data_IF_167306948764
#
_entry.id   IF_167306948764
#
_cell.length_a   1.000
_cell.length_b   1.000
_cell.length_c   1.000
_cell.angle_alpha   90.00
_cell.angle_beta   90.00
_cell.angle_gamma   90.00
#
_symmetry.space_group_name_H-M   'P 1'
#
loop_
_entity.id
_entity.type
_entity.pdbx_description
1 polymer ?
#
# COMPACT_ATOMS: atom_id res chain seq x y z
N UNK A 1 -24.10 -22.42 18.45
CA UNK A 1 -23.37 -21.78 17.34
C UNK A 1 -22.73 -22.69 16.43
N UNK A 2 -23.13 -23.45 15.49
CA UNK A 2 -22.41 -24.36 15.14
C UNK A 2 -21.28 -23.88 14.34
N UNK A 3 -19.60 -24.59 14.64
CA UNK A 3 -18.45 -23.64 13.98
C UNK A 3 -18.84 -23.94 12.67
N UNK A 4 -18.13 -22.19 12.00
CA UNK A 4 -17.97 -22.38 11.16
C UNK A 4 -16.65 -23.13 10.20
N UNK A 5 -17.07 -23.59 9.24
CA UNK A 5 -16.22 -24.39 8.47
C UNK A 5 -14.85 -23.65 8.38
N UNK A 6 -13.84 -24.01 8.56
CA UNK A 6 -12.62 -22.94 8.41
C UNK A 6 -12.30 -23.38 6.94
N UNK A 7 -12.24 -22.20 6.30
CA UNK A 7 -12.23 -22.19 5.04
C UNK A 7 -11.68 -23.04 4.18
N UNK A 8 -11.47 -23.68 3.41
CA UNK A 8 -10.66 -24.83 2.96
C UNK A 8 -9.39 -23.76 1.37
N UNK A 9 -9.50 -22.58 1.62
CA UNK A 9 -8.85 -21.67 0.92
C UNK A 9 -8.73 -20.23 1.74
N UNK A 10 -7.79 -19.97 2.64
CA UNK A 10 -7.84 -18.94 3.40
C UNK A 10 -7.78 -17.58 2.11
N UNK A 11 -8.37 -16.64 2.29
CA UNK A 11 -7.77 -14.83 1.69
C UNK A 11 -6.22 -14.81 1.88
N UNK A 12 -5.44 -14.89 3.33
CA UNK A 12 -4.30 -14.71 3.78
C UNK A 12 -4.27 -15.82 4.67
N UNK A 13 -3.53 -16.09 4.77
CA UNK A 13 -2.54 -17.11 5.74
C UNK A 13 -0.80 -16.61 6.61
N UNK A 14 -0.82 -15.78 7.27
CA UNK A 14 0.40 -15.46 7.53
C UNK A 14 1.51 -16.73 8.34
N UNK A 15 0.96 -17.64 8.79
CA UNK A 15 1.85 -18.75 9.30
C UNK A 15 2.51 -19.47 7.92
N UNK A 16 1.70 -19.60 6.77
CA UNK A 16 2.40 -20.33 5.92
C UNK A 16 3.56 -19.35 5.38
N UNK A 17 3.70 -17.86 5.91
CA UNK A 17 5.04 -17.25 5.50
C UNK A 17 6.44 -17.00 6.66
N UNK A 18 5.39 -17.20 7.36
CA UNK A 18 6.05 -17.06 9.49
C UNK A 18 7.06 -18.25 9.33
N UNK A 19 6.43 -19.49 9.73
CA UNK A 19 6.52 -20.66 10.38
C UNK A 19 7.93 -21.36 9.68
N UNK A 20 8.47 -20.98 8.41
CA UNK A 20 9.52 -21.23 8.11
C UNK A 20 11.17 -20.69 8.62
N UNK A 21 10.31 -19.26 9.00
CA UNK A 21 11.48 -18.26 9.82
C UNK A 21 11.22 -18.28 11.11
N UNK A 22 10.68 -18.90 11.47
CA UNK A 22 9.97 -19.32 13.39
C UNK A 22 11.35 -19.04 14.00
N UNK A 23 12.20 -19.68 13.71
CA UNK A 23 13.50 -20.10 14.63
C UNK A 23 14.59 -19.14 14.25
N UNK A 24 14.30 -18.04 13.35
CA UNK A 24 15.17 -16.78 13.17
C UNK A 24 14.31 -15.74 13.87
N UNK A 25 13.03 -15.75 13.57
CA UNK A 25 12.48 -14.86 14.51
C UNK A 25 12.34 -14.83 16.12
N UNK A 26 12.72 -15.99 16.79
CA UNK A 26 12.43 -16.59 18.04
C UNK A 26 14.22 -15.65 18.30
N UNK A 27 15.11 -15.87 17.79
CA UNK A 27 16.36 -15.09 17.94
C UNK A 27 16.55 -14.13 17.62
N UNK A 28 15.90 -12.96 16.93
CA UNK A 28 15.81 -11.63 16.16
C UNK A 28 15.17 -10.89 17.72
N UNK A 29 14.40 -11.80 18.32
CA UNK A 29 13.27 -11.33 19.83
C UNK A 29 14.07 -11.48 20.93
N UNK A 30 14.76 -12.79 21.04
CA UNK A 30 15.67 -12.94 22.21
C UNK A 30 17.09 -11.60 22.21
N UNK A 31 17.45 -11.94 20.83
CA UNK A 31 18.25 -10.59 21.33
C UNK A 31 18.14 -9.07 21.16
N UNK A 32 16.76 -8.67 20.82
CA UNK A 32 16.19 -7.52 21.76
C UNK A 32 15.83 -7.58 23.19
N UNK A 33 15.65 -9.00 23.96
CA UNK A 33 15.41 -8.90 25.27
C UNK A 33 16.95 -8.83 25.78
N UNK A 34 18.30 -9.33 25.24
CA UNK A 34 19.31 -9.37 25.89
C UNK A 34 19.74 -7.93 26.01
N UNK A 35 19.74 -7.22 24.44
CA UNK A 35 20.38 -5.96 24.67
C UNK A 35 19.21 -4.78 25.42
N UNK A 36 18.28 -5.22 25.47
CA UNK A 36 17.49 -3.90 26.39
C UNK A 36 16.94 -2.80 26.07
N UNK A 37 17.09 -2.56 24.25
CA UNK A 37 17.22 -1.41 23.72
C UNK A 37 15.70 -1.56 23.16
N UNK A 38 14.47 -1.35 23.43
CA UNK A 38 13.60 -0.96 22.50
C UNK A 38 12.55 -0.36 22.01
N UNK A 39 12.89 1.10 22.19
CA UNK A 39 13.00 2.19 21.17
C UNK A 39 14.00 2.67 20.22
N UNK A 40 13.83 2.68 19.10
CA UNK A 40 14.89 3.11 17.96
C UNK A 40 16.35 2.20 18.35
N UNK A 41 17.32 2.47 18.39
CA UNK A 41 18.67 2.14 18.37
C UNK A 41 19.43 0.99 17.20
N UNK A 42 20.48 -0.16 17.90
CA UNK A 42 20.81 -0.63 16.64
C UNK A 42 20.28 -1.39 15.75
N UNK A 43 18.77 -1.86 15.96
CA UNK A 43 18.11 -2.60 14.90
C UNK A 43 17.16 -2.13 14.26
N UNK A 44 17.02 -1.14 14.89
CA UNK A 44 16.22 -0.22 13.82
C UNK A 44 16.95 0.63 12.58
N UNK A 45 18.02 0.90 13.22
CA UNK A 45 19.22 1.57 12.32
C UNK A 45 19.55 0.40 11.08
N UNK A 46 19.85 -0.88 11.74
CA UNK A 46 20.08 -2.04 11.21
C UNK A 46 19.13 -2.53 9.76
N UNK A 47 17.94 -2.26 10.19
CA UNK A 47 16.71 -2.39 9.26
C UNK A 47 16.57 -0.89 8.03
N UNK A 48 16.89 0.09 8.66
CA UNK A 48 16.78 1.13 8.08
C UNK A 48 17.81 1.04 6.45
N UNK A 49 18.91 0.80 7.21
CA UNK A 49 19.92 0.66 6.02
C UNK A 49 19.55 -0.74 5.21
N UNK A 50 19.43 -1.55 5.62
CA UNK A 50 19.16 -2.72 5.25
C UNK A 50 17.64 -2.39 4.06
N UNK A 51 16.92 -2.00 4.47
CA UNK A 51 15.63 -1.28 3.88
C UNK A 51 15.77 -0.53 2.49
N UNK A 52 16.84 0.64 2.62
CA UNK A 52 17.27 1.53 1.89
C UNK A 52 17.88 0.91 0.70
N UNK A 53 18.98 -0.09 1.14
CA UNK A 53 19.86 -0.96 0.38
C UNK A 53 18.83 -1.84 -0.90
N UNK A 54 17.67 -2.41 -0.69
CA UNK A 54 17.27 -3.45 -1.10
C UNK A 54 16.09 -2.81 -1.95
N UNK A 55 15.66 -1.43 -1.77
CA UNK A 55 14.86 -0.88 -2.21
C UNK A 55 15.76 0.31 -3.29
N UNK A 56 16.65 0.25 -3.32
CA UNK A 56 17.64 1.26 -4.42
C UNK A 56 17.34 3.22 -3.77
N UNK A 57 17.33 3.08 -2.20
CA UNK A 57 17.05 4.46 -1.99
C UNK A 57 17.87 4.71 -1.48
N UNK A 58 17.93 6.47 -1.72
CA UNK A 58 19.40 7.29 -0.79
C UNK A 58 19.42 6.75 0.63
N UNK A 59 17.94 6.69 1.29
CA UNK A 59 17.82 6.95 2.97
C UNK A 59 16.60 6.08 3.05
N UNK A 60 16.28 5.58 4.66
CA UNK A 60 15.27 5.05 4.82
C UNK A 60 15.40 5.45 6.93
N UNK A 61 13.89 5.73 6.50
CA UNK A 61 13.13 6.15 8.29
C UNK A 61 12.38 5.59 8.47
N UNK A 62 12.77 4.26 9.24
CA UNK A 62 11.65 3.20 9.96
C UNK A 62 10.49 4.14 10.90
N UNK A 63 9.24 4.16 11.00
CA UNK A 63 8.30 4.33 11.72
C UNK A 63 6.66 3.61 11.84
N UNK A 64 6.25 4.14 12.84
CA UNK A 64 5.01 3.24 13.56
C UNK A 64 4.29 2.46 12.80
N UNK A 65 4.09 3.27 11.54
CA UNK A 65 2.45 2.67 10.51
C UNK A 65 2.95 3.50 9.22
N UNK A 66 1.78 2.64 7.91
CA UNK A 66 2.18 3.20 6.89
C UNK A 66 1.15 5.09 6.51
N UNK A 67 0.79 4.97 7.97
CA UNK A 67 -0.54 6.38 7.89
C UNK A 67 0.52 7.07 8.62
N UNK A 68 1.49 6.76 9.49
CA UNK A 68 2.31 7.82 10.10
C UNK A 68 4.03 8.25 9.32
N UNK A 69 3.91 7.49 8.37
CA UNK A 69 4.83 7.60 7.36
C UNK A 69 4.49 8.67 6.48
N UNK A 70 3.04 8.46 5.82
CA UNK A 70 2.12 9.55 5.43
C UNK A 70 2.58 10.81 5.94
N UNK A 71 2.10 11.02 7.50
CA UNK A 71 1.82 11.98 8.08
C UNK A 71 3.57 12.74 8.21
N UNK A 72 4.64 11.63 8.48
CA UNK A 72 5.77 12.41 8.65
C UNK A 72 6.25 13.01 7.62
N UNK A 73 6.25 12.39 5.90
CA UNK A 73 6.18 12.94 4.69
C UNK A 73 5.93 14.27 4.49
N UNK A 74 4.04 14.36 4.91
CA UNK A 74 3.46 15.36 4.55
C UNK A 74 4.09 16.73 5.99
N UNK A 75 4.37 15.97 7.26
CA UNK A 75 4.97 17.26 8.16
C UNK A 75 6.28 17.55 7.81
N UNK A 76 7.33 16.90 7.01
CA UNK A 76 8.50 17.32 6.95
C UNK A 76 8.42 18.33 5.55
N UNK A 77 7.33 17.97 4.84
CA UNK A 77 7.54 18.77 3.61
C UNK A 77 7.29 20.32 3.79
N UNK A 78 6.53 20.30 4.98
CA UNK A 78 6.81 21.96 5.84
C UNK A 78 5.37 22.81 4.18
N UNK A 79 4.55 21.89 3.76
CA UNK A 79 3.64 22.54 2.68
C UNK A 79 2.30 23.81 3.48
N UNK A 80 2.16 24.81 2.41
CA UNK A 80 1.17 25.63 2.79
C UNK A 80 -0.13 25.37 3.42
N UNK A 81 -0.52 25.51 4.89
CA UNK A 81 -1.57 25.11 5.42
C UNK A 81 -2.87 25.51 4.83
N UNK A 82 -4.16 24.84 4.55
CA UNK A 82 -4.40 24.33 3.88
C UNK A 82 -4.39 23.97 2.36
N UNK A 83 -3.25 23.96 1.68
CA UNK A 83 -2.86 23.72 0.52
C UNK A 83 -3.81 22.12 0.19
N UNK A 84 -3.95 22.23 -1.19
CA UNK A 84 -4.60 21.10 -1.53
C UNK A 84 -3.96 20.22 -2.12
N UNK A 85 -3.79 18.60 -1.92
CA UNK A 85 -3.39 17.63 -2.37
C UNK A 85 -4.64 16.84 -3.37
N UNK A 86 -3.87 16.87 -4.48
CA UNK A 86 -4.62 15.83 -5.25
C UNK A 86 -4.38 14.27 -5.18
N UNK A 87 -5.77 13.56 -5.17
CA UNK A 87 -5.40 12.10 -4.81
C UNK A 87 -6.41 11.15 -5.07
N UNK A 88 -6.58 9.83 -5.47
CA UNK A 88 -7.65 9.23 -5.58
C UNK A 88 -8.61 8.85 -4.63
N UNK A 89 -9.91 8.48 -4.83
CA UNK A 89 -10.93 8.62 -4.09
C UNK A 89 -11.27 6.95 -3.67
N UNK A 90 -10.24 6.12 -4.72
CA UNK A 90 -10.73 4.70 -4.70
C UNK A 90 -9.32 4.28 -3.55
N UNK A 91 -8.94 4.30 -2.31
CA UNK A 91 -7.90 3.62 -1.24
C UNK A 91 -8.21 3.73 -0.33
N UNK A 92 -7.76 2.74 0.81
CA UNK A 92 -7.36 3.12 1.80
C UNK A 92 -7.75 4.69 2.47
N UNK A 93 -8.64 4.87 4.09
CA UNK A 93 -8.38 6.04 4.16
C UNK A 93 -7.66 6.79 4.89
N UNK A 94 -6.31 5.92 5.29
CA UNK A 94 -4.92 6.17 5.85
C UNK A 94 -4.55 7.51 4.42
N UNK A 95 -4.80 7.17 3.33
CA UNK A 95 -4.14 8.05 2.34
C UNK A 95 -4.54 9.81 2.33
N UNK A 96 -6.13 10.19 2.65
CA UNK A 96 -6.37 10.90 2.43
C UNK A 96 -6.77 11.53 4.00
N UNK A 97 -6.76 10.81 5.20
CA UNK A 97 -6.84 10.96 6.69
C UNK A 97 -5.66 11.61 6.75
N UNK A 98 -4.47 11.10 6.52
CA UNK A 98 -2.86 11.89 6.55
C UNK A 98 -2.89 13.49 6.38
N UNK A 99 -3.37 13.30 5.23
CA UNK A 99 -3.54 15.11 4.58
C UNK A 99 -4.22 15.50 5.18
N UNK A 100 -5.89 15.77 5.63
CA UNK A 100 -6.12 16.04 7.04
C UNK A 100 -5.52 16.14 8.01
N UNK A 101 -5.10 15.28 8.58
CA UNK A 101 -4.46 15.63 9.80
C UNK A 101 -3.00 16.33 10.23
N UNK A 102 -2.33 16.50 9.08
CA UNK A 102 -1.44 17.42 8.40
C UNK A 102 -1.60 18.98 8.32
N UNK A 103 -3.55 18.98 8.49
CA UNK A 103 -3.90 20.52 7.95
C UNK A 103 -3.70 21.03 7.08
N UNK A 104 -3.70 20.02 5.80
CA UNK A 104 -3.87 20.20 3.99
C UNK A 104 -5.29 19.59 4.33
N UNK A 105 -5.63 19.88 2.44
CA UNK A 105 -6.73 19.63 1.93
C UNK A 105 -6.92 18.80 0.79
N UNK A 106 -7.47 16.78 1.13
CA UNK A 106 -7.49 16.02 -0.12
C UNK A 106 -8.68 16.90 -1.24
N UNK A 107 -8.06 16.55 -2.74
CA UNK A 107 -8.99 16.91 -3.67
C UNK A 107 -9.05 15.93 -4.35
N UNK A 108 -10.52 15.21 -4.56
CA UNK A 108 -10.36 13.84 -5.03
C UNK A 108 -10.69 13.65 -6.75
N UNK A 109 -9.60 13.24 -7.11
CA UNK A 109 -9.83 12.75 -8.83
C UNK A 109 -10.07 11.70 -9.33
N UNK A 110 -11.11 11.81 -10.34
CA UNK A 110 -11.52 10.26 -10.85
C UNK A 110 -10.96 9.22 -11.03
N UNK A 111 -10.92 7.85 -11.63
CA UNK A 111 -10.29 6.91 -11.85
C UNK A 111 -10.97 7.15 -13.31
N UNK A 112 -9.98 6.60 -14.15
CA UNK A 112 -10.33 6.10 -15.72
C UNK A 112 -11.74 4.99 -16.13
N UNK A 113 -12.25 5.01 -16.84
CA UNK A 113 -13.22 3.72 -16.87
C UNK A 113 -12.34 2.51 -17.11
N UNK A 114 -11.11 2.02 -17.53
CA UNK A 114 -10.83 0.92 -17.65
C UNK A 114 -9.21 0.60 -16.61
N UNK A 115 -9.16 1.82 -15.38
CA UNK A 115 -8.38 1.65 -14.75
C UNK A 115 -8.32 1.77 -13.27
N UNK A 116 -7.51 1.83 -12.23
CA UNK A 116 -8.21 2.02 -10.59
C UNK A 116 -7.18 2.95 -10.14
N UNK A 117 -6.19 3.91 -11.31
CA UNK A 117 -5.61 5.08 -10.92
C UNK A 117 -6.00 5.96 -11.80
N UNK A 118 -6.09 6.98 -11.18
CA UNK A 118 -6.07 8.72 -11.87
C UNK A 118 -4.79 8.77 -13.08
N UNK A 119 -5.26 8.95 -13.90
CA UNK A 119 -4.53 9.55 -15.49
C UNK A 119 -3.48 11.08 -14.31
N UNK A 120 -2.38 11.02 -15.19
CA UNK A 120 -1.56 13.10 -15.01
C UNK A 120 -2.39 13.75 -15.79
N UNK A 121 -3.56 13.16 -17.00
CA UNK A 121 -4.42 14.43 -17.56
C UNK A 121 -5.81 14.62 -16.59
N UNK A 122 -6.13 13.66 -15.68
CA UNK A 122 -7.30 14.09 -14.97
C UNK A 122 -6.34 14.51 -13.22
N UNK A 123 -5.10 14.22 -13.09
CA UNK A 123 -4.46 15.20 -11.89
C UNK A 123 -4.30 16.48 -12.34
N UNK A 124 -4.24 16.61 -13.91
CA UNK A 124 -3.43 18.08 -14.49
C UNK A 124 -4.53 18.80 -14.83
N UNK A 125 -6.56 18.56 -15.22
CA UNK A 125 -7.35 19.07 -15.04
C UNK A 125 -8.29 19.17 -13.90
N UNK A 126 -7.74 18.91 -12.74
CA UNK A 126 -7.97 19.62 -11.47
C UNK A 126 -7.02 20.04 -10.46
N UNK A 127 -5.69 20.58 -11.30
CA UNK A 127 -5.19 21.30 -11.05
C UNK A 127 -5.59 22.38 -10.26
N UNK A 128 -5.89 23.33 -9.11
CA UNK A 128 -6.28 24.73 -9.15
C UNK A 128 -5.48 25.55 -8.37
N UNK A 129 -5.43 26.90 -8.27
CA UNK A 129 -4.38 27.37 -7.29
C UNK A 129 -3.92 27.73 -6.02
N UNK A 130 -5.10 26.28 -5.33
CA UNK A 130 -4.75 26.05 -4.34
C UNK A 130 -3.64 25.28 -4.40
N UNK A 131 -3.33 24.19 -5.33
CA UNK A 131 -2.86 22.82 -5.38
C UNK A 131 -1.73 23.15 -5.06
N UNK A 132 -1.00 22.16 -3.96
CA UNK A 132 0.31 22.19 -3.60
C UNK A 132 1.43 21.11 -3.40
N UNK A 133 0.71 19.76 -4.51
CA UNK A 133 0.88 18.66 -4.83
C UNK A 133 -0.41 17.81 -4.89
N UNK A 134 0.30 16.38 -5.26
CA UNK A 134 -0.34 14.89 -5.97
C UNK A 134 0.29 13.55 -4.38
N UNK A 135 -0.67 12.91 -4.24
CA UNK A 135 -0.69 11.74 -3.64
C UNK A 135 -0.65 10.66 -4.54
N UNK A 136 -0.03 9.94 -4.90
CA UNK A 136 -0.33 8.97 -6.29
C UNK A 136 -0.11 8.06 -4.96
N UNK A 137 -1.08 6.46 -5.57
CA UNK A 137 -1.24 5.54 -4.64
C UNK A 137 -1.00 4.24 -6.02
N UNK A 138 0.27 3.16 -5.27
CA UNK A 138 0.60 2.29 -6.06
C UNK A 138 -0.26 0.77 -5.25
N UNK A 139 -2.03 1.90 -5.45
CA UNK A 139 -2.82 0.41 -4.94
C UNK A 139 -2.61 -1.31 -5.57
N UNK A 140 -3.07 -1.69 -4.67
CA UNK A 140 -2.94 -3.59 -4.82
C UNK A 140 -1.40 -3.93 -5.12
N UNK A 141 -0.38 -3.18 -5.51
CA UNK A 141 0.77 -3.18 -6.05
C UNK A 141 1.28 -2.81 -7.37
N UNK A 142 0.05 -2.27 -8.11
CA UNK A 142 0.31 -1.95 -9.39
C UNK A 142 1.55 -0.47 -9.42
N UNK A 143 2.47 -0.89 -10.12
CA UNK A 143 3.45 0.89 -10.02
C UNK A 143 2.49 1.46 -11.23
N UNK A 144 2.49 2.89 -10.67
CA UNK A 144 1.51 3.83 -11.27
C UNK A 144 2.82 4.76 -12.18
N UNK A 145 3.06 5.01 -13.45
CA UNK A 145 3.52 5.53 -14.08
C UNK A 145 3.63 7.21 -13.69
N UNK A 146 4.75 7.28 -12.67
CA UNK A 146 4.92 8.62 -12.14
C UNK A 146 5.78 9.58 -12.97
N UNK A 147 6.59 8.94 -14.12
CA UNK A 147 7.24 10.18 -14.98
C UNK A 147 6.31 11.35 -15.20
N UNK A 148 4.93 11.24 -16.04
CA UNK A 148 4.19 12.61 -16.34
C UNK A 148 3.70 12.82 -14.94
N UNK A 149 3.73 12.88 -14.19
CA UNK A 149 3.24 13.16 -12.72
C UNK A 149 4.63 14.09 -12.31
N UNK A 150 5.72 13.78 -12.13
CA UNK A 150 6.66 14.60 -11.53
C UNK A 150 6.83 15.40 -12.72
N UNK A 151 6.41 14.95 -13.87
CA UNK A 151 6.77 16.64 -15.03
C UNK A 151 5.87 17.46 -14.68
N UNK A 152 4.65 17.09 -14.25
CA UNK A 152 3.04 18.04 -14.08
C UNK A 152 3.50 18.60 -12.85
N UNK A 153 3.90 18.51 -11.49
CA UNK A 153 4.30 18.55 -10.81
C UNK A 153 5.18 19.98 -10.48
N UNK A 154 6.77 19.44 -11.46
CA UNK A 154 7.62 20.34 -12.02
C UNK A 154 7.77 21.57 -12.69
N UNK A 155 6.35 20.96 -13.10
CA UNK A 155 5.43 22.40 -14.24
C UNK A 155 4.56 23.72 -13.19
N UNK A 156 4.19 22.83 -12.06
CA UNK A 156 3.01 23.37 -11.65
C UNK A 156 3.61 24.27 -10.16
N UNK A 157 5.24 23.82 -10.00
CA UNK A 157 5.77 23.90 -8.16
C UNK A 157 4.82 23.66 -7.74
N UNK A 158 4.49 22.27 -7.64
CA UNK A 158 3.64 21.21 -6.66
C UNK A 158 5.00 19.80 -5.65
N UNK A 159 4.49 19.38 -5.17
CA UNK A 159 5.18 18.22 -4.75
C UNK A 159 4.98 16.95 -5.11
N UNK A 160 5.53 15.41 -5.09
CA UNK A 160 4.57 14.10 -5.24
C UNK A 160 4.96 13.29 -3.96
N UNK A 161 4.38 12.83 -3.45
CA UNK A 161 4.28 12.13 -2.46
C UNK A 161 3.76 10.35 -3.11
N UNK A 162 4.29 9.57 -3.01
CA UNK A 162 4.34 8.18 -3.11
C UNK A 162 3.46 7.32 -2.18
N UNK A 163 2.29 6.87 -2.20
CA UNK A 163 1.76 6.00 -1.27
C UNK A 163 2.05 4.51 -1.90
N UNK A 164 3.19 4.24 -1.93
CA UNK A 164 3.60 2.21 -1.73
C UNK A 164 3.20 1.68 -0.59
N UNK A 165 2.08 1.48 0.57
CA UNK A 165 1.47 1.18 1.79
C UNK A 165 1.02 -0.38 1.19
N UNK A 166 1.04 -0.89 -0.19
CA UNK A 166 0.48 -1.75 -0.65
C UNK A 166 1.41 -2.41 -2.04
N UNK A 167 2.55 -1.71 -1.63
CA UNK A 167 3.38 -1.95 -3.16
C UNK A 167 5.07 -2.05 -2.79
N UNK A 168 5.26 -2.49 -1.67
CA UNK A 168 7.03 -2.89 -1.12
C UNK A 168 7.20 -3.84 -2.27
N UNK A 169 8.36 -4.16 -3.18
CA UNK A 169 9.00 -4.85 -4.22
C UNK A 169 8.07 -4.75 -5.54
N UNK A 170 7.76 -3.60 -6.08
CA UNK A 170 6.81 -3.34 -7.08
C UNK A 170 8.26 -2.40 -7.58
N UNK A 171 8.01 -2.13 -9.08
CA UNK A 171 9.11 -1.48 -9.39
C UNK A 171 8.18 -0.92 -11.00
N UNK A 172 8.91 0.28 -10.96
CA UNK A 172 8.46 1.16 -12.09
C UNK A 172 9.26 0.60 -13.26
N UNK A 173 8.64 1.32 -14.50
CA UNK A 173 9.21 0.55 -16.22
C UNK A 173 10.44 0.57 -16.37
N UNK A 174 11.31 1.38 -15.23
CA UNK A 174 12.87 1.41 -15.57
C UNK A 174 13.39 0.92 -14.36
N UNK A 175 12.63 0.36 -14.01
CA UNK A 175 13.29 -1.26 -13.16
C UNK A 175 13.81 -0.56 -11.18
N UNK A 176 13.43 0.60 -11.59
CA UNK A 176 13.89 1.08 -9.82
C UNK A 176 12.60 0.80 -8.85
N UNK A 177 12.67 0.93 -7.69
CA UNK A 177 11.19 0.77 -6.37
C UNK A 177 10.30 1.66 -7.07
N UNK A 178 9.74 1.46 -6.80
CA UNK A 178 8.26 2.63 -6.23
C UNK A 178 8.70 3.23 -4.96
N UNK A 179 8.43 4.40 -5.01
CA UNK A 179 8.66 5.32 -4.15
C UNK A 179 9.65 6.20 -3.77
N UNK A 180 10.70 6.48 -5.10
CA UNK A 180 11.52 6.72 -5.61
C UNK A 180 11.80 7.79 -6.92
N UNK A 181 10.54 8.15 -6.83
CA UNK A 181 9.89 9.23 -7.91
C UNK A 181 9.14 10.38 -7.84
N UNK A 182 8.94 10.38 -6.30
CA UNK A 182 7.89 11.25 -5.33
C UNK A 182 9.11 11.71 -4.59
N UNK A 183 9.01 12.90 -3.80
CA UNK A 183 9.87 13.86 -2.93
C UNK A 183 10.36 12.60 -2.04
N UNK A 184 8.88 11.72 -1.14
CA UNK A 184 8.82 10.38 -0.37
C UNK A 184 8.37 9.60 -1.32
N UNK A 185 8.86 8.32 -0.55
CA UNK A 185 7.96 6.95 -0.60
C UNK A 185 7.82 6.79 0.90
N UNK A 186 6.28 6.09 0.96
CA UNK A 186 6.10 5.99 2.18
C UNK A 186 5.21 4.34 2.24
N UNK A 187 5.68 3.58 3.16
CA UNK A 187 5.52 2.27 3.11
C UNK A 187 4.79 1.95 4.15
N UNK A 188 3.89 0.52 4.26
CA UNK A 188 3.79 -0.37 5.40
C UNK A 188 3.96 -1.21 5.53
N UNK A 189 3.97 -2.40 6.88
CA UNK A 189 4.74 -3.25 7.10
C UNK A 189 3.42 -4.15 7.91
N UNK A 190 2.27 -3.27 8.18
CA UNK A 190 1.36 -4.08 8.25
C UNK A 190 0.84 -5.55 7.74
N UNK A 191 0.27 -6.76 9.07
CA UNK A 191 1.10 -8.37 8.77
C UNK A 191 0.49 -8.72 7.55
N UNK A 192 -0.29 -7.72 6.79
CA UNK A 192 -0.96 -8.55 5.47
C UNK A 192 -0.36 -8.39 4.17
N UNK A 193 0.49 -7.58 4.37
CA UNK A 193 1.65 -6.79 3.14
C UNK A 193 2.75 -7.16 2.79
N UNK A 194 3.16 -7.29 1.79
CA UNK A 194 4.16 -7.90 0.90
C UNK A 194 5.73 -8.27 1.50
N UNK A 195 5.54 -7.35 2.52
CA UNK A 195 6.53 -7.40 3.16
C UNK A 195 5.93 -7.12 5.05
N UNK A 196 5.50 -7.79 5.80
CA UNK A 196 4.42 -7.56 7.59
C UNK A 196 5.36 -8.04 8.14
N UNK A 197 5.39 -7.10 9.44
CA UNK A 197 5.37 -7.32 10.62
C UNK A 197 4.82 -8.11 11.63
N UNK A 198 4.93 -8.64 12.77
CA UNK A 198 4.40 -8.88 13.70
C UNK A 198 3.81 -8.26 14.55
N UNK A 199 3.13 -7.09 13.98
CA UNK A 199 2.37 -6.00 14.73
C UNK A 199 2.26 -4.82 13.72
N UNK A 200 2.20 -3.40 14.02
CA UNK A 200 2.53 -2.24 12.88
C UNK A 200 3.80 -1.81 12.60
N UNK A 201 3.83 -1.05 11.37
CA UNK A 201 5.67 -0.51 10.94
C UNK A 201 5.15 -0.18 9.83
N UNK A 202 5.99 0.78 9.44
CA UNK A 202 6.03 1.41 7.84
C UNK A 202 7.58 2.34 8.11
N UNK A 203 8.02 2.69 6.93
CA UNK A 203 9.22 3.77 6.34
C UNK A 203 8.48 4.71 5.67
N UNK A 204 9.12 5.35 5.56
CA UNK A 204 9.47 6.61 4.45
C UNK A 204 10.69 6.39 3.90
N UNK A 205 11.32 6.25 2.36
CA UNK A 205 11.90 6.47 1.89
C UNK A 205 12.60 8.07 1.02
N UNK A 206 13.75 8.18 0.68
CA UNK A 206 13.97 9.54 -0.23
C UNK A 206 15.35 9.30 -0.59
N UNK A 207 15.68 10.02 -1.69
CA UNK A 207 17.09 10.16 -2.11
C UNK A 207 17.47 11.54 -1.57
N UNK A 208 16.93 12.40 -0.88
CA UNK A 208 16.73 13.65 -0.35
C UNK A 208 17.13 13.35 1.20
N UNK A 209 18.17 13.32 1.91
CA UNK A 209 18.61 13.14 3.04
C UNK A 209 18.37 13.93 4.21
N UNK A 210 18.08 15.17 3.48
CA UNK A 210 17.82 16.43 4.45
C UNK A 210 16.64 16.57 4.35
N UNK A 211 15.83 16.26 3.68
CA UNK A 211 13.86 16.18 3.62
C UNK A 211 13.83 14.68 5.07
N UNK A 212 14.67 13.58 4.60
CA UNK A 212 14.60 12.46 5.74
C UNK A 212 15.41 12.83 7.26
N UNK A 213 16.14 13.79 7.20
CA UNK A 213 16.42 14.19 8.47
C UNK A 213 15.80 15.26 8.97
N UNK A 214 14.71 15.69 8.34
CA UNK A 214 13.37 16.31 8.96
C UNK A 214 12.44 15.30 9.40
N UNK A 215 12.14 14.00 8.67
CA UNK A 215 11.15 13.06 8.91
C UNK A 215 12.03 12.51 10.15
N UNK A 216 13.22 12.45 10.67
CA UNK A 216 13.57 11.62 11.82
C UNK A 216 13.31 12.34 12.75
N UNK A 217 13.28 14.20 13.13
CA UNK A 217 12.96 14.85 13.76
C UNK A 217 11.37 13.99 13.91
N UNK A 218 10.48 14.42 12.92
CA UNK A 218 8.93 14.51 13.01
C UNK A 218 8.66 13.21 14.00
N UNK A 219 9.15 12.09 13.41
CA UNK A 219 8.91 10.89 14.25
C UNK A 219 9.23 11.01 15.48
N UNK A 220 9.92 11.81 16.13
CA UNK A 220 10.33 11.46 17.38
C UNK A 220 10.05 12.95 17.78
N UNK A 221 8.27 13.79 17.75
CA UNK A 221 7.89 15.00 18.09
C UNK A 221 8.38 16.64 17.54
N UNK A 222 9.55 16.08 16.31
CA UNK A 222 10.06 17.23 15.85
C UNK A 222 11.39 17.64 16.51
N UNK A 223 11.35 16.46 17.37
CA UNK A 223 13.04 16.85 18.27
C UNK A 223 14.12 17.40 17.55
N UNK A 224 15.25 18.25 17.60
CA UNK A 224 16.61 18.37 17.11
C UNK A 224 17.45 18.47 18.09
N UNK A 225 17.00 18.16 19.43
CA UNK A 225 18.40 18.13 20.34
C UNK A 225 17.32 18.04 22.11
N UNK A 226 18.33 17.45 22.86
CA UNK A 226 17.52 17.32 24.14
C UNK A 226 17.00 18.50 24.41
N UNK A 227 15.45 18.15 24.70
CA UNK A 227 14.51 19.19 25.28
C UNK A 227 14.01 20.63 24.60
N UNK A 228 14.85 20.48 23.22
CA UNK A 228 14.36 21.44 22.07
C UNK A 228 13.62 20.37 20.50
N UNK A 229 12.48 21.11 20.59
CA UNK A 229 11.58 20.71 19.52
C UNK A 229 10.92 22.17 19.00
N UNK A 230 11.73 21.85 17.57
CA UNK A 230 11.47 23.16 16.47
C UNK A 230 10.15 22.95 15.43
N UNK A 231 9.56 21.61 15.56
CA UNK A 231 9.34 21.01 14.90
C UNK A 231 7.56 20.14 15.55
N UNK A 232 6.27 20.34 14.93
CA UNK A 232 5.42 19.79 15.22
C UNK A 232 5.63 17.97 14.60
N UNK A 233 5.64 16.74 15.69
CA UNK A 233 5.68 15.73 15.43
C UNK A 233 5.04 15.22 16.39
N UNK A 234 5.23 13.53 16.25
CA UNK A 234 4.53 12.74 16.63
C UNK A 234 5.58 11.50 17.63
N UNK A 235 4.74 10.52 18.24
CA UNK A 235 5.39 9.27 18.65
C UNK A 235 5.26 8.42 17.47
N UNK A 236 6.27 8.68 16.67
CA UNK A 236 5.98 7.90 15.02
C UNK A 236 7.29 6.48 15.18
N UNK A 237 7.73 6.79 16.29
CA UNK A 237 8.73 5.15 15.90
C UNK A 237 8.90 3.89 15.91
N UNK A 238 8.91 3.00 14.46
CA UNK A 238 9.30 1.91 14.46
C UNK A 238 9.57 1.23 15.88
N UNK A 239 9.39 0.22 16.69
CA UNK A 239 9.34 -0.58 17.55
C UNK A 239 10.88 -1.32 17.27
N UNK A 240 12.06 -1.62 18.00
CA UNK A 240 13.01 -2.13 18.16
C UNK A 240 12.89 -3.82 17.67
N UNK A 241 11.86 -4.29 18.08
CA UNK A 241 11.23 -5.87 17.92
C UNK A 241 10.47 -5.82 16.71
N UNK A 242 9.97 -4.79 16.17
CA UNK A 242 9.19 -5.15 14.72
C UNK A 242 10.30 -4.67 13.78
N UNK A 243 11.82 -4.21 14.05
CA UNK A 243 12.54 -3.59 13.15
C UNK A 243 13.34 -5.36 12.89
N UNK A 244 13.91 -6.13 14.02
CA UNK A 244 13.95 -7.06 14.28
C UNK A 244 13.67 -8.39 13.37
N UNK A 245 12.30 -8.38 13.67
CA UNK A 245 11.60 -9.69 12.63
C UNK A 245 11.57 -8.69 11.63
N UNK A 246 11.76 -7.82 11.02
CA UNK A 246 11.37 -7.34 9.51
C UNK A 246 12.67 -7.34 9.03
N UNK A 247 13.89 -7.15 9.98
CA UNK A 247 15.23 -7.79 9.16
C UNK A 247 15.68 -9.13 9.13
N UNK A 248 15.02 -10.10 9.77
CA UNK A 248 14.60 -11.38 9.47
C UNK A 248 13.87 -11.68 7.91
N UNK A 249 12.76 -10.74 7.90
CA UNK A 249 11.88 -11.18 6.50
C UNK A 249 12.06 -10.33 5.29
N UNK A 250 12.99 -9.14 5.37
CA UNK A 250 13.12 -8.90 4.49
C UNK A 250 14.10 -9.29 2.72
N UNK A 251 15.03 -9.97 3.58
CA UNK A 251 15.32 -11.18 2.28
C UNK A 251 14.96 -11.99 1.30
N UNK A 252 13.49 -12.19 2.24
CA UNK A 252 12.46 -13.18 1.17
C UNK A 252 11.57 -12.12 0.39
N UNK A 253 11.87 -10.79 0.33
CA UNK A 253 10.92 -10.04 0.00
C UNK A 253 10.52 -10.69 -1.78
N UNK A 254 11.54 -10.67 -2.12
CA UNK A 254 11.88 -11.02 -4.02
C UNK A 254 11.23 -12.39 -4.18
N UNK A 255 11.60 -13.50 -3.22
CA UNK A 255 11.02 -14.62 -3.27
C UNK A 255 9.14 -14.79 -3.34
N UNK A 256 8.60 -14.08 -2.44
CA UNK A 256 7.56 -13.74 -2.21
C UNK A 256 7.05 -12.90 -3.72
N UNK A 257 7.26 -11.79 -3.68
CA UNK A 257 7.41 -11.39 -5.11
C UNK A 257 6.85 -11.59 -5.94
N UNK A 258 7.75 -12.84 -6.50
CA UNK A 258 7.91 -13.71 -7.51
C UNK A 258 6.64 -15.01 -7.38
N UNK A 259 6.87 -15.20 -5.92
CA UNK A 259 5.37 -16.59 -5.88
C UNK A 259 3.76 -16.06 -6.17
N UNK A 260 4.30 -14.91 -5.38
CA UNK A 260 3.02 -13.68 -6.07
C UNK A 260 2.16 -13.65 -7.12
N UNK A 261 3.38 -13.50 -8.26
CA UNK A 261 3.56 -12.95 -9.42
C UNK A 261 2.84 -14.80 -10.54
N UNK A 262 3.89 -15.67 -9.97
CA UNK A 262 3.33 -16.92 -10.13
C UNK A 262 1.88 -17.42 -10.50
N UNK A 263 0.90 -16.90 -9.20
CA UNK A 263 -0.12 -17.25 -9.01
C UNK A 263 -0.92 -16.12 -9.52
N UNK A 264 -0.82 -14.64 -9.56
CA UNK A 264 -1.47 -14.48 -10.84
C UNK A 264 -1.43 -14.27 -12.05
N UNK A 265 0.03 -14.79 -12.73
CA UNK A 265 -0.13 -15.05 -14.08
C UNK A 265 -1.26 -16.42 -14.08
N UNK A 266 -1.10 -17.52 -13.74
CA UNK A 266 -2.07 -18.26 -13.63
C UNK A 266 -3.67 -17.89 -13.54
N UNK A 267 -4.04 -17.19 -12.79
CA UNK A 267 -5.48 -16.25 -12.55
C UNK A 267 -5.62 -15.47 -13.78
N UNK A 268 -4.04 -15.29 -15.00
CA UNK A 268 -5.00 -13.96 -15.64
C UNK A 268 -5.13 -14.92 -16.76
N UNK A 269 -4.19 -15.85 -17.03
CA UNK A 269 -4.45 -16.98 -18.25
C UNK A 269 -5.91 -17.74 -17.75
N UNK A 270 -6.17 -17.90 -16.38
CA UNK A 270 -7.33 -19.06 -16.55
C UNK A 270 -8.56 -18.28 -16.68
N UNK A 271 -8.82 -16.94 -16.39
CA UNK A 271 -10.03 -16.21 -16.37
C UNK A 271 -9.96 -15.25 -17.88
N UNK A 272 -8.76 -14.93 -19.14
CA UNK A 272 -8.63 -14.50 -19.63
C UNK A 272 -10.01 -14.86 -21.11
N UNK A 273 -10.41 -16.11 -20.57
CA UNK A 273 -12.17 -16.44 -21.67
C UNK A 273 -13.55 -15.44 -21.26
N UNK A 274 -13.05 -15.12 -19.79
CA UNK A 274 -14.25 -14.40 -18.92
C UNK A 274 -13.95 -12.75 -18.99
N UNK A 275 -12.66 -12.33 -19.52
CA UNK A 275 -12.60 -10.81 -19.68
C UNK A 275 -13.45 -10.64 -21.08
N UNK A 276 -12.54 -11.86 -22.32
CA UNK A 276 -12.94 -11.84 -23.65
C UNK A 276 -14.51 -11.85 -23.50
N UNK A 277 -15.37 -12.69 -22.71
CA UNK A 277 -17.02 -12.81 -22.62
C UNK A 277 -17.62 -11.16 -22.37
N UNK A 278 -16.80 -10.16 -21.74
CA UNK A 278 -17.38 -8.59 -20.92
C UNK A 278 -17.32 -9.20 -19.15
N UNK A 279 -17.62 -10.83 -19.00
CA UNK A 279 -17.68 -10.70 -17.25
C UNK A 279 -17.65 -10.44 -16.16
N UNK A 280 -16.16 -10.69 -16.21
CA UNK A 280 -15.31 -9.62 -15.62
C UNK A 280 -13.90 -9.08 -16.00
N UNK A 281 -13.25 -7.95 -15.62
CA UNK A 281 -12.22 -7.46 -15.60
C UNK A 281 -11.00 -7.78 -14.82
N UNK A 282 -10.13 -8.16 -15.40
CA UNK A 282 -8.89 -8.76 -15.07
C UNK A 282 -8.13 -7.12 -14.53
N UNK A 283 -7.14 -7.43 -13.24
CA UNK A 283 -5.92 -6.62 -13.64
C UNK A 283 -4.90 -7.00 -14.56
N UNK A 284 -4.26 -5.28 -14.62
CA UNK A 284 -3.43 -5.18 -15.37
C UNK A 284 -2.21 -6.01 -15.27
N UNK A 285 -1.32 -7.01 -16.19
CA UNK A 285 -0.20 -7.45 -15.88
C UNK A 285 0.78 -6.44 -16.23
N UNK A 286 1.44 -5.97 -15.63
CA UNK A 286 2.36 -4.48 -16.53
C UNK A 286 3.48 -5.05 -15.68
N UNK A 287 4.91 -4.86 -16.24
CA UNK A 287 5.85 -4.92 -15.44
C UNK A 287 6.35 -3.98 -14.19
N UNK A 288 6.64 -5.31 -13.34
CA UNK A 288 7.33 -4.95 -11.71
C UNK A 288 5.94 -4.49 -10.85
N UNK A 289 4.99 -5.39 -11.37
CA UNK A 289 3.75 -5.60 -10.47
C UNK A 289 4.02 -6.28 -9.40
N UNK A 290 3.64 -5.89 -8.18
CA UNK A 290 4.09 -6.52 -6.45
C UNK A 290 2.94 -7.15 -5.93
N UNK A 291 1.96 -7.43 -7.01
CA UNK A 291 0.87 -8.16 -6.69
C UNK A 291 0.37 -8.30 -4.74
N UNK A 292 0.37 -7.08 -4.62
CA UNK A 292 -0.19 -6.96 -2.80
C UNK A 292 -1.74 -8.30 -3.15
N UNK A 293 -2.68 -7.30 -3.91
CA UNK A 293 -3.67 -7.93 -4.17
C UNK A 293 -3.74 -8.26 -5.50
N UNK A 294 -4.81 -9.98 -5.67
CA UNK A 294 -5.58 -9.69 -7.30
C UNK A 294 -6.72 -9.66 -7.43
N UNK A 295 -7.09 -8.19 -8.04
CA UNK A 295 -8.38 -8.16 -7.94
C UNK A 295 -8.68 -7.81 -9.32
N UNK A 296 -9.99 -8.70 -9.27
CA UNK A 296 -10.78 -8.42 -10.20
C UNK A 296 -12.04 -7.73 -10.31
N UNK A 297 -12.86 -7.04 -11.19
CA UNK A 297 -14.06 -6.28 -11.27
C UNK A 297 -14.96 -6.91 -12.10
N UNK A 298 -16.58 -7.08 -11.98
CA UNK A 298 -17.74 -7.74 -12.13
C UNK A 298 -18.88 -7.37 -11.56
N UNK A 299 -19.82 -6.86 -12.56
CA UNK A 299 -21.46 -6.55 -11.85
C UNK A 299 -21.82 -7.19 -10.75
N UNK A 300 -21.47 -8.76 -10.81
CA UNK A 300 -22.02 -9.65 -10.21
C UNK A 300 -20.91 -9.73 -9.01
N UNK A 301 -20.78 -8.75 -8.62
CA UNK A 301 -19.20 -8.89 -7.60
C UNK A 301 -20.17 -10.03 -6.37
N UNK A 302 -21.34 -9.36 -5.81
CA UNK A 302 -21.80 -10.24 -3.95
C UNK A 302 -22.21 -11.25 -4.54
N UNK A 303 -22.47 -11.77 -5.73
CA UNK A 303 -23.31 -13.14 -6.06
C UNK A 303 -22.05 -13.97 -6.42
N UNK A 304 -20.85 -13.67 -6.73
CA UNK A 304 -19.45 -14.10 -6.86
C UNK A 304 -19.06 -14.31 -5.31
N UNK A 305 -19.06 -13.65 -4.55
CA UNK A 305 -18.10 -13.35 -2.94
C UNK A 305 -18.93 -14.84 -2.32
N UNK A 306 -20.09 -14.60 -3.05
CA UNK A 306 -21.56 -15.56 -1.71
C UNK A 306 -20.87 -17.22 -2.13
N UNK A 307 -20.81 -17.21 -3.93
CA UNK A 307 -20.51 -18.38 -4.05
C UNK A 307 -19.09 -19.30 -3.98
N UNK A 308 -18.23 -18.14 -3.59
CA UNK A 308 -16.50 -18.44 -3.24
C UNK A 308 -16.68 -18.84 -1.87
N UNK A 309 -17.25 -17.67 -0.99
CA UNK A 309 -17.52 -18.63 0.49
C UNK A 309 -18.54 -19.88 0.94
N UNK A 310 -19.39 -19.72 0.03
CA UNK A 310 -19.99 -21.65 -0.15
C UNK A 310 -19.14 -22.51 -0.33
N UNK A 311 -18.22 -22.10 -1.12
CA UNK A 311 -17.01 -23.39 -1.30
C UNK A 311 -15.96 -22.98 -0.92
N UNK A 312 -15.77 -22.06 0.36
CA UNK A 312 -14.56 -22.26 1.43
C UNK A 312 -13.94 -21.74 0.82
N UNK A 313 -13.97 -20.61 -0.14
CA UNK A 313 -12.85 -19.71 -0.48
C UNK A 313 -12.87 -18.35 0.14
N UNK A 314 -12.04 -17.94 0.42
CA UNK A 314 -12.05 -16.41 1.39
C UNK A 314 -11.35 -15.43 0.06
N UNK A 315 -12.39 -14.24 0.19
CA UNK A 315 -12.44 -13.15 -0.64
C UNK A 315 -12.27 -12.08 0.58
N UNK A 316 -11.98 -10.91 -0.02
CA UNK A 316 -12.13 -9.68 0.61
C UNK A 316 -12.26 -8.32 -0.63
N UNK A 317 -12.88 -7.70 -0.03
CA UNK A 317 -13.78 -6.01 -0.75
C UNK A 317 -12.56 -4.71 -0.22
N UNK A 318 -12.00 -4.46 -1.23
CA UNK A 318 -11.17 -2.95 -1.24
C UNK A 318 -11.72 -2.21 -2.59
N UNK A 319 -12.41 -1.70 -2.24
CA UNK A 319 -13.14 -1.14 -0.85
C UNK A 319 -14.41 -0.73 -1.51
N UNK A 320 -15.09 -1.31 -0.19
CA UNK A 320 -16.66 -0.67 -0.40
C UNK A 320 -17.44 0.40 -0.29
N UNK A 321 -16.95 1.83 -0.53
CA UNK A 321 -17.12 2.99 -0.03
C UNK A 321 -15.99 4.18 -0.34
N UNK A 322 -16.07 4.61 -1.84
CA UNK A 322 -15.27 5.56 -2.11
C UNK A 322 -15.03 6.89 -0.69
N UNK A 323 -13.50 7.43 -0.90
CA UNK A 323 -13.30 8.30 0.35
C UNK A 323 -14.10 9.49 0.42
N UNK A 324 -14.35 9.98 -1.27
CA UNK A 324 -15.66 10.91 -1.28
C UNK A 324 -16.97 11.09 -0.51
N UNK A 325 -17.31 9.34 -0.03
CA UNK A 325 -18.09 9.48 0.59
C UNK A 325 -18.17 9.08 2.05
N UNK A 326 -17.38 9.16 2.07
CA UNK A 326 -16.61 8.75 3.94
C UNK A 326 -17.12 10.03 4.66
N UNK A 327 -17.80 10.09 5.46
CA UNK A 327 -18.30 10.85 6.25
C UNK A 327 -17.16 12.64 7.00
N UNK A 328 -15.93 11.86 7.35
CA UNK A 328 -15.16 12.70 7.89
C UNK A 328 -14.39 13.25 6.61
N UNK A 329 -14.46 12.71 5.68
CA UNK A 329 -13.64 12.99 4.62
C UNK A 329 -14.59 13.83 3.45
N UNK A 330 -15.93 13.86 3.00
CA UNK A 330 -16.56 14.02 2.13
C UNK A 330 -16.52 15.33 2.89
N UNK A 331 -17.39 15.95 4.20
CA UNK A 331 -17.48 17.28 4.86
C UNK A 331 -15.82 18.17 4.48
N UNK A 332 -14.98 17.42 4.49
CA UNK A 332 -13.28 18.11 4.08
C UNK A 332 -13.00 18.38 3.07
N UNK A 333 -13.56 17.40 1.74
CA UNK A 333 -13.18 18.10 0.78
C UNK A 333 -14.61 18.80 -0.40
N UNK A 334 -13.93 18.96 -1.36
CA UNK A 334 -14.80 19.59 -2.60
C UNK A 334 -16.06 18.39 -2.78
N UNK A 335 -17.29 18.98 -2.77
CA UNK A 335 -17.94 18.23 -3.84
C UNK A 335 -17.99 17.85 -4.91
N UNK A 336 -17.69 16.69 -5.13
CA UNK A 336 -17.40 15.99 -5.86
C UNK A 336 -18.50 14.88 -6.72
N UNK A 337 -18.56 14.59 -8.36
CA UNK A 337 -19.03 13.49 -8.39
C UNK A 337 -17.55 12.60 -8.98
N UNK A 338 -17.82 11.18 -8.87
CA UNK A 338 -16.70 10.85 -9.49
C UNK A 338 -17.06 9.02 -9.44
N UNK A 339 -18.09 8.93 -10.36
CA UNK A 339 -18.83 7.86 -10.93
C UNK A 339 -17.66 6.46 -11.14
N UNK A 340 -16.57 6.63 -11.64
CA UNK A 340 -15.81 5.45 -11.82
C UNK A 340 -15.66 5.00 -10.55
N UNK A 341 -14.81 6.18 -9.55
CA UNK A 341 -14.90 5.43 -8.19
C UNK A 341 -15.48 4.39 -7.92
N UNK A 342 -16.98 5.17 -7.85
CA UNK A 342 -17.94 4.77 -7.03
C UNK A 342 -18.60 2.98 -7.93
N UNK A 343 -18.09 3.19 -8.96
CA UNK A 343 -18.52 2.19 -9.81
C UNK A 343 -17.56 0.98 -9.48
N UNK A 344 -16.04 1.51 -9.12
CA UNK A 344 -15.11 0.74 -8.96
C UNK A 344 -15.46 0.04 -7.52
N UNK A 345 -16.05 0.70 -6.22
CA UNK A 345 -16.59 0.11 -5.40
C UNK A 345 -17.69 -0.61 -5.13
N UNK A 346 -18.37 -0.87 -6.38
CA UNK A 346 -19.27 -1.76 -6.74
C UNK A 346 -19.02 -3.26 -6.69
N UNK A 347 -17.71 -3.11 -7.60
CA UNK A 347 -17.40 -4.65 -9.01
C UNK A 347 -15.92 -5.29 -8.33
N UNK A 348 -15.33 -4.39 -7.33
CA UNK A 348 -13.83 -5.26 -6.83
C UNK A 348 -13.95 -6.44 -5.72
N UNK A 349 -13.64 -7.25 -6.07
CA UNK A 349 -13.47 -8.24 -5.40
C UNK A 349 -12.29 -8.88 -5.70
N UNK A 350 -11.18 -8.61 -4.38
CA UNK A 350 -9.86 -9.58 -4.55
C UNK A 350 -10.04 -11.14 -3.83
N UNK A 351 -8.99 -11.93 -4.57
CA UNK A 351 -9.06 -13.39 -4.69
C UNK A 351 -7.32 -13.64 -3.77
N UNK A 352 -7.67 -14.88 -3.65
CA UNK A 352 -5.97 -15.06 -2.48
C UNK A 352 -5.08 -14.99 -3.64
N UNK A 353 -3.81 -14.60 -3.64
CA UNK A 353 -2.62 -14.47 -4.41
C UNK A 353 -1.19 -14.14 -3.36
N UNK A 354 -1.53 -14.73 -1.81
CA UNK A 354 -0.22 -14.95 -1.30
C UNK A 354 1.27 -16.07 -1.37
N UNK A 355 2.20 -15.61 -1.09
CA UNK A 355 2.90 -16.78 -1.55
C UNK A 355 3.04 -18.55 -0.91
N UNK A 356 1.95 -18.59 0.05
CA UNK A 356 1.77 -20.05 0.73
C UNK A 356 0.55 -20.34 -0.14
N UNK A 357 -0.18 -20.21 -0.72
CA UNK A 357 -1.40 -20.22 -2.03
C UNK A 357 -0.91 -21.85 -2.80
N UNK A 358 -1.23 -23.03 -2.41
CA UNK A 358 -0.63 -24.39 -3.22
C UNK A 358 -1.19 -24.52 -4.66
N UNK A 359 -1.13 -24.91 -5.28
CA UNK A 359 -1.10 -25.09 -6.69
C UNK A 359 -3.08 -25.93 -6.67
N UNK A 360 -3.34 -26.56 -5.74
CA UNK A 360 -4.83 -26.88 -5.84
C UNK A 360 -5.46 -26.31 -4.74
N UNK A 361 -5.18 -25.23 -4.16
CA UNK A 361 -6.19 -24.35 -3.81
C UNK A 361 -6.15 -22.94 -4.73
N UNK A 362 -5.11 -22.71 -5.20
CA UNK A 362 -4.98 -21.69 -6.40
C UNK A 362 -6.25 -22.50 -7.85
N UNK A 363 -6.18 -23.79 -7.77
CA UNK A 363 -7.17 -24.21 -8.78
C UNK A 363 -8.72 -24.33 -8.44
N UNK A 364 -8.75 -24.54 -7.23
CA UNK A 364 -10.00 -24.56 -6.67
C UNK A 364 -10.57 -22.69 -6.74
N UNK A 365 -9.88 -21.96 -6.58
CA UNK A 365 -10.41 -20.78 -6.85
C UNK A 365 -10.72 -20.36 -8.23
N UNK A 366 -9.85 -20.99 -9.25
CA UNK A 366 -10.04 -21.20 -10.76
C UNK A 366 -11.38 -21.72 -10.83
N UNK A 367 -11.62 -22.44 -10.61
CA UNK A 367 -12.89 -23.45 -10.44
C UNK A 367 -14.20 -22.86 -9.97
N UNK A 368 -14.04 -22.45 -8.93
CA UNK A 368 -15.50 -22.06 -8.43
C UNK A 368 -15.68 -20.49 -8.85
N UNK A 369 -14.79 -19.68 -9.24
CA UNK A 369 -14.73 -18.17 -10.29
C UNK A 369 -15.22 -18.65 -11.59
N UNK A 370 -15.02 -19.77 -12.54
CA UNK A 370 -15.61 -20.41 -13.44
C UNK A 370 -16.82 -20.80 -13.61
N UNK A 371 -17.40 -21.54 -12.67
CA UNK A 371 -18.53 -21.92 -12.33
C UNK A 371 -19.28 -20.96 -12.68
N UNK A 372 -19.25 -20.06 -11.34
CA UNK A 372 -20.15 -18.87 -10.68
C UNK A 372 -20.22 -17.53 -11.98
N UNK A 373 -19.62 -17.23 -12.73
CA UNK A 373 -19.78 -16.39 -13.76
C UNK A 373 -20.31 -17.33 -15.23
N UNK A 374 -20.17 -18.56 -14.94
CA UNK A 374 -21.09 -19.33 -16.25
C UNK A 374 -22.51 -19.60 -15.60
N UNK A 375 -22.88 -19.17 -14.80
CA UNK A 375 -24.04 -19.60 -14.65
C UNK A 375 -24.92 -18.14 -13.77
#
# INVERSE_FOLDING_TARGET
MTPTAQAQVPFFDPRRLLDPHRDALRGAFERVLEHGVFILGQEVARFEAALATALGAGDAVGVSSGTDALMASFLALDLPAGGEILCTPFTFVASASSILRCGLRPVFVDLPSDGLHPTAEAFEAAWGPRTVGLLVVHLFGEPVDCKPLQELCRRRGGVLVEDCAQAIGARSRDGRSVGLAGRTGTFSFFPAKNLGTLGDGGAVISDDRELLGVVTQVRQHGRVARDRFDRVGGNFRLDALQAAMLSVLLPQLDGWIAARRRNAVRYLAAFAPLQASGALVLPRDVPGHGWNQFVIRTPRRDALAASLAAEGVGTAIYYTVPLHRCGALAAASPPASLPEAERACAEVLALPVYPGLSDAELERVVQVVQAAIAC
#
